data_IF_272406602106
#
_entry.id   IF_272406602106
#
_cell.length_a   1.000
_cell.length_b   1.000
_cell.length_c   1.000
_cell.angle_alpha   90.00
_cell.angle_beta   90.00
_cell.angle_gamma   90.00
#
_symmetry.space_group_name_H-M   'P 1'
#
loop_
_entity.id
_entity.type
_entity.pdbx_description
1 polymer ?
#
# COMPACT_ATOMS: atom_id res chain seq x y z
N UNK A 1 -14.54 10.51 21.57
CA UNK A 1 -14.55 9.66 20.33
C UNK A 1 -14.28 9.84 19.50
N UNK A 2 -13.67 11.35 18.69
CA UNK A 2 -13.76 11.36 17.52
C UNK A 2 -12.41 10.96 17.00
N UNK A 3 -11.01 11.02 18.49
CA UNK A 3 -9.51 10.75 18.07
C UNK A 3 -9.67 9.78 17.60
N UNK A 4 -10.34 8.13 18.19
CA UNK A 4 -10.36 6.89 18.09
C UNK A 4 -11.02 6.92 16.64
N UNK A 5 -11.97 7.21 15.87
CA UNK A 5 -12.45 7.86 14.82
C UNK A 5 -11.36 7.89 13.62
N UNK A 6 -10.29 8.69 13.87
CA UNK A 6 -9.67 9.65 12.95
C UNK A 6 -8.11 8.61 13.06
N UNK A 7 -7.95 7.76 13.89
CA UNK A 7 -6.81 7.15 14.03
C UNK A 7 -7.63 5.39 13.24
N UNK A 8 -8.57 4.89 13.27
CA UNK A 8 -9.34 3.88 13.06
C UNK A 8 -8.86 3.64 11.02
N UNK A 9 -9.64 5.33 11.17
CA UNK A 9 -9.49 5.26 9.30
C UNK A 9 -7.86 5.16 8.49
N UNK A 10 -7.02 5.85 9.57
CA UNK A 10 -5.24 5.70 8.65
C UNK A 10 -5.19 4.29 9.17
N UNK A 11 -5.33 3.38 9.91
CA UNK A 11 -5.40 1.44 9.99
C UNK A 11 -5.47 0.87 9.00
N UNK A 12 -6.92 1.45 8.64
CA UNK A 12 -8.01 1.01 7.63
C UNK A 12 -7.11 0.94 5.67
N UNK A 13 -6.47 2.62 6.17
CA UNK A 13 -5.36 2.95 4.74
C UNK A 13 -4.48 2.47 4.94
N UNK A 14 -3.67 1.62 6.00
CA UNK A 14 -2.33 1.10 5.82
C UNK A 14 -2.71 -0.62 5.46
N UNK A 15 -3.82 -1.34 5.87
CA UNK A 15 -4.40 -2.13 5.73
C UNK A 15 -4.67 -2.44 4.20
N UNK A 16 -5.17 -1.74 3.99
CA UNK A 16 -5.64 -1.88 2.14
C UNK A 16 -4.03 -1.21 1.50
N UNK A 17 -3.43 -0.68 2.04
CA UNK A 17 -2.46 -0.63 1.10
C UNK A 17 -1.77 -2.16 1.36
N UNK A 18 -1.41 -2.65 2.47
CA UNK A 18 -0.54 -3.83 2.95
C UNK A 18 -1.09 -5.11 1.69
N UNK A 19 -2.50 -5.19 2.16
CA UNK A 19 -2.94 -5.99 0.92
C UNK A 19 -3.11 -5.76 -0.63
N UNK A 20 -2.77 -4.56 -1.07
CA UNK A 20 -2.89 -4.18 -2.70
C UNK A 20 -1.38 -4.98 -2.79
N UNK A 21 -0.40 -4.33 -1.70
CA UNK A 21 0.72 -5.18 -2.06
C UNK A 21 1.32 -6.26 -2.03
N UNK A 22 0.48 -6.94 -1.33
CA UNK A 22 0.90 -8.52 -0.96
C UNK A 22 0.01 -9.32 -2.31
N UNK A 23 -0.69 -8.75 -3.12
CA UNK A 23 -1.90 -8.95 -4.25
C UNK A 23 -0.71 -8.68 -5.49
N UNK A 24 -0.06 -7.52 -5.27
CA UNK A 24 1.20 -7.17 -6.38
C UNK A 24 2.24 -8.12 -6.03
N UNK A 25 2.63 -8.54 -5.46
CA UNK A 25 3.54 -9.58 -4.69
C UNK A 25 3.15 -10.66 -5.00
N UNK A 26 2.02 -11.05 -4.87
CA UNK A 26 1.52 -12.14 -5.71
C UNK A 26 1.41 -12.85 -6.84
N UNK A 27 1.06 -11.66 -7.39
CA UNK A 27 0.54 -11.54 -8.95
C UNK A 27 1.96 -11.66 -9.82
N UNK A 28 3.12 -10.99 -9.03
CA UNK A 28 4.46 -11.19 -9.66
C UNK A 28 5.36 -12.71 -9.24
N UNK A 29 5.09 -12.95 -8.47
CA UNK A 29 5.38 -14.36 -7.82
C UNK A 29 4.98 -14.94 -8.41
N UNK A 30 3.75 -15.53 -8.74
CA UNK A 30 2.86 -16.64 -9.43
C UNK A 30 3.11 -16.62 -11.23
N UNK A 31 3.28 -15.34 -11.43
CA UNK A 31 3.23 -15.46 -13.12
C UNK A 31 5.11 -15.02 -13.42
N UNK A 32 5.87 -15.79 -13.02
CA UNK A 32 7.08 -16.10 -13.37
C UNK A 32 7.44 -15.84 -14.54
N UNK A 33 6.48 -15.73 -15.43
CA UNK A 33 6.51 -15.23 -17.35
C UNK A 33 5.57 -14.03 -17.84
N UNK A 34 5.68 -12.92 -17.03
CA UNK A 34 5.16 -12.12 -17.42
C UNK A 34 6.07 -11.07 -18.22
N UNK A 35 6.01 -11.24 -19.41
CA UNK A 35 7.19 -11.33 -20.26
C UNK A 35 6.96 -9.43 -20.47
N UNK A 36 5.89 -8.68 -20.60
CA UNK A 36 5.18 -7.68 -20.85
C UNK A 36 6.10 -6.76 -19.52
N UNK A 37 6.96 -5.50 -20.77
CA UNK A 37 7.67 -4.46 -19.93
C UNK A 37 6.81 -3.68 -19.22
N UNK A 38 5.54 -3.23 -20.05
CA UNK A 38 4.38 -2.67 -19.13
C UNK A 38 4.15 -3.20 -17.63
N UNK A 39 3.93 -4.74 -17.84
CA UNK A 39 3.24 -5.09 -16.12
C UNK A 39 4.00 -4.84 -15.47
N UNK A 40 5.24 -5.08 -15.67
CA UNK A 40 6.54 -4.93 -14.68
C UNK A 40 6.69 -3.44 -14.36
N UNK A 41 6.65 -2.43 -15.35
CA UNK A 41 6.87 -0.89 -14.59
C UNK A 41 5.22 -0.44 -14.37
N UNK A 42 4.14 -0.78 -14.36
CA UNK A 42 3.03 -0.70 -13.69
C UNK A 42 2.97 -1.16 -12.15
N UNK A 43 3.26 -2.47 -12.21
CA UNK A 43 3.83 -3.14 -11.22
C UNK A 43 4.88 -2.39 -9.91
N UNK A 44 5.85 -1.78 -10.22
CA UNK A 44 6.92 -1.29 -9.82
C UNK A 44 6.50 -0.09 -9.39
N UNK A 45 5.73 0.71 -9.82
CA UNK A 45 4.65 2.53 -9.75
C UNK A 45 3.65 1.62 -8.76
N UNK A 46 3.00 1.09 -9.02
CA UNK A 46 1.76 0.53 -7.55
C UNK A 46 3.03 0.30 -6.37
N UNK A 47 3.44 -0.28 -6.61
CA UNK A 47 4.51 -0.96 -4.87
C UNK A 47 5.36 0.29 -4.15
N UNK A 48 6.09 1.58 -5.22
CA UNK A 48 6.12 2.22 -4.78
C UNK A 48 5.61 3.56 -4.46
N UNK A 49 3.95 3.45 -4.76
CA UNK A 49 2.98 4.51 -4.34
C UNK A 49 2.36 3.65 -3.02
N UNK A 50 2.27 2.44 -2.83
CA UNK A 50 1.95 1.75 -2.29
C UNK A 50 2.76 2.21 -0.76
N UNK A 51 4.31 2.13 -0.90
CA UNK A 51 5.13 2.50 -0.05
C UNK A 51 4.59 4.05 0.49
N UNK A 52 4.63 4.81 -0.64
CA UNK A 52 4.73 6.36 -0.10
C UNK A 52 3.04 6.53 0.52
N UNK A 53 1.82 6.11 0.51
CA UNK A 53 0.74 5.60 1.18
C UNK A 53 1.26 5.39 2.55
N UNK A 54 1.83 3.92 2.63
CA UNK A 54 2.44 3.31 3.87
C UNK A 54 2.57 4.43 4.77
N UNK A 55 3.93 5.09 4.47
CA UNK A 55 4.86 6.19 5.46
C UNK A 55 3.58 7.34 5.40
N UNK A 56 2.94 7.64 4.75
CA UNK A 56 1.99 8.89 4.81
C UNK A 56 0.68 8.71 5.78
N UNK A 57 0.56 6.96 6.42
CA UNK A 57 -0.33 7.14 6.99
C UNK A 57 0.43 6.71 8.36
N UNK A 58 1.86 5.99 8.33
CA UNK A 58 2.20 6.39 9.20
C UNK A 58 2.71 7.26 10.21
N UNK A 59 3.00 8.58 9.65
CA UNK A 59 3.49 9.87 9.64
C UNK A 59 2.04 10.59 10.42
N UNK A 60 1.17 10.51 9.91
CA UNK A 60 -0.02 11.19 10.15
C UNK A 60 -0.65 10.70 11.53
N UNK A 61 -0.19 8.89 11.77
CA UNK A 61 -0.80 8.50 12.79
C UNK A 61 -0.18 9.01 14.39
N UNK A 62 0.89 9.29 14.05
CA UNK A 62 1.90 9.58 14.58
C UNK A 62 1.72 11.41 15.18
N UNK A 63 1.39 11.99 14.15
CA UNK A 63 0.47 13.52 13.91
C UNK A 63 -0.54 14.14 15.03
N UNK A 64 -1.68 12.90 14.95
CA UNK A 64 -3.06 13.23 15.45
C UNK A 64 -2.60 13.15 16.55
N UNK A 65 -2.50 13.82 17.40
CA UNK A 65 -2.41 14.97 19.21
C UNK A 65 -4.22 14.89 19.85
#
# INVERSE_FOLDING_TARGET
>A
MDYLMKRIRFIIILIFSLIIFGVVQWQLSTNGNLSGAKILWVSEILKSACIGFGLYAIVMFFRVK
#
